data_IF_877102470670
#
_entry.id   IF_877102470670
#
_cell.length_a   1.000
_cell.length_b   1.000
_cell.length_c   1.000
_cell.angle_alpha   90.00
_cell.angle_beta   90.00
_cell.angle_gamma   90.00
#
_symmetry.space_group_name_H-M   'P 1'
#
loop_
_entity.id
_entity.type
_entity.pdbx_description
1 polymer ?
#
# COMPACT_ATOMS: atom_id res chain seq x y z
N UNK A 1 -15.87 -4.02 2.71
CA UNK A 1 -16.94 -5.20 3.06
C UNK A 1 -16.44 -5.56 4.13
N UNK A 2 -18.00 -6.13 4.63
CA UNK A 2 -18.02 -6.77 6.32
C UNK A 2 -18.92 -7.89 6.02
N UNK A 3 -18.30 -8.69 6.39
CA UNK A 3 -19.22 -10.56 6.67
C UNK A 3 -20.02 -10.19 7.88
N UNK A 4 -21.14 -10.59 7.83
CA UNK A 4 -21.96 -10.32 9.03
C UNK A 4 -21.36 -12.04 9.84
N UNK A 5 -21.35 -12.59 8.89
CA UNK A 5 -21.47 -14.19 9.30
C UNK A 5 -20.36 -14.79 9.72
N UNK A 6 -19.30 -14.13 9.14
CA UNK A 6 -17.91 -15.17 9.82
C UNK A 6 -17.18 -13.87 11.02
N UNK A 7 -17.77 -12.51 10.76
CA UNK A 7 -17.15 -11.43 11.63
C UNK A 7 -16.31 -10.61 11.06
N UNK A 8 -15.73 -11.55 9.46
CA UNK A 8 -14.21 -10.57 8.75
C UNK A 8 -14.93 -8.96 8.30
N UNK A 9 -13.93 -8.72 7.80
CA UNK A 9 -13.85 -7.21 7.74
C UNK A 9 -13.20 -6.70 6.61
N UNK A 10 -13.14 -7.04 5.40
CA UNK A 10 -11.93 -6.49 3.77
C UNK A 10 -12.63 -4.78 3.27
N UNK A 11 -11.06 -4.32 4.03
CA UNK A 11 -10.88 -3.14 3.29
C UNK A 11 -10.08 -3.25 1.94
N UNK A 12 -10.91 -2.75 0.65
CA UNK A 12 -10.43 -2.61 -0.70
C UNK A 12 -10.26 -1.03 -1.56
N UNK A 13 -9.07 -1.06 -1.34
CA UNK A 13 -8.53 0.44 -2.31
C UNK A 13 -7.65 0.38 -3.61
N UNK A 14 -7.77 0.76 -4.28
CA UNK A 14 -6.90 1.00 -5.80
C UNK A 14 -7.04 2.09 -6.37
N UNK A 15 -6.01 2.91 -7.13
CA UNK A 15 -5.90 4.11 -7.48
C UNK A 15 -6.38 5.35 -7.27
N UNK A 16 -5.65 5.32 -6.13
CA UNK A 16 -5.66 6.46 -4.99
C UNK A 16 -4.45 6.61 -4.40
N UNK A 17 -4.23 7.83 -4.40
CA UNK A 17 -2.48 8.14 -3.23
C UNK A 17 -2.91 8.35 -1.94
N UNK A 18 -3.84 8.58 -1.46
CA UNK A 18 -4.47 8.91 0.00
C UNK A 18 -5.30 8.32 0.23
N UNK A 19 -5.57 7.81 1.65
CA UNK A 19 -6.55 7.71 2.14
C UNK A 19 -7.00 8.25 3.53
N UNK A 20 -7.89 9.46 3.42
CA UNK A 20 -8.24 10.40 4.55
C UNK A 20 -8.59 10.01 6.14
N UNK A 21 -9.81 8.70 5.55
CA UNK A 21 -10.47 8.15 6.44
C UNK A 21 -9.51 6.84 7.86
N UNK A 22 -9.52 6.69 8.75
CA UNK A 22 -9.23 6.08 9.43
C UNK A 22 -10.10 4.78 9.66
N UNK A 23 -9.52 3.34 9.78
CA UNK A 23 -10.53 2.43 10.29
C UNK A 23 -10.25 1.23 11.00
N UNK A 24 -11.72 0.91 11.67
CA UNK A 24 -11.24 0.29 13.05
C UNK A 24 -11.39 -1.50 12.53
N UNK A 25 -11.57 -2.59 13.29
CA UNK A 25 -12.20 -4.05 13.01
C UNK A 25 -11.72 -4.45 11.89
N UNK A 26 -11.22 -3.88 10.70
CA UNK A 26 -10.45 -4.94 9.65
C UNK A 26 -9.75 -6.33 9.90
N UNK A 27 -9.95 -7.17 8.91
CA UNK A 27 -8.95 -7.99 9.14
C UNK A 27 -8.60 -8.70 8.28
N UNK A 28 -8.93 -7.98 6.67
CA UNK A 28 -8.23 -8.31 5.96
C UNK A 28 -8.09 -7.40 5.12
N UNK A 29 -6.77 -6.55 4.26
CA UNK A 29 -6.77 -5.39 3.49
C UNK A 29 -6.46 -6.16 2.29
N UNK A 30 -7.26 -5.38 1.08
CA UNK A 30 -6.41 -5.67 -0.33
C UNK A 30 -6.20 -4.34 -0.96
N UNK A 31 -4.94 -3.68 -0.94
CA UNK A 31 -4.76 -2.57 -1.01
C UNK A 31 -3.30 -2.37 -2.18
N UNK A 32 -3.50 -1.51 -2.54
CA UNK A 32 -2.51 -0.62 -3.40
C UNK A 32 -1.20 -1.03 -2.73
N UNK A 33 -0.16 -1.01 -3.44
CA UNK A 33 1.03 -0.22 -3.00
C UNK A 33 2.08 -0.30 -4.15
N UNK A 34 1.98 0.66 -4.99
CA UNK A 34 1.90 1.02 -6.69
C UNK A 34 3.72 1.34 -6.52
N UNK A 35 4.50 1.66 -5.78
CA UNK A 35 5.58 2.44 -5.83
C UNK A 35 6.39 2.68 -4.71
N UNK A 36 7.88 2.61 -4.28
CA UNK A 36 8.68 3.47 -3.38
C UNK A 36 9.05 5.18 -3.95
N UNK A 37 9.31 5.73 -2.95
CA UNK A 37 9.74 6.94 -3.27
C UNK A 37 10.87 7.05 -3.83
N UNK A 38 11.61 5.98 -2.69
CA UNK A 38 13.60 5.62 -3.70
C UNK A 38 13.66 5.55 -4.57
N UNK A 39 12.53 4.21 -5.34
CA UNK A 39 12.75 4.13 -6.70
C UNK A 39 12.48 4.94 -7.66
N UNK A 40 11.51 5.63 -7.13
CA UNK A 40 10.90 6.59 -8.20
C UNK A 40 12.07 7.90 -8.26
N UNK A 41 12.71 8.27 -7.27
CA UNK A 41 13.76 8.93 -7.29
C UNK A 41 14.83 9.02 -7.57
N UNK A 42 15.22 7.45 -7.51
CA UNK A 42 16.32 6.39 -8.35
C UNK A 42 16.20 6.99 -9.99
N UNK A 43 15.01 6.39 -10.58
CA UNK A 43 14.49 6.59 -11.73
C UNK A 43 14.50 8.24 -12.46
N UNK A 44 14.02 9.12 -11.65
CA UNK A 44 14.18 10.11 -12.00
C UNK A 44 15.72 11.35 -12.37
N UNK A 45 16.72 10.57 -11.30
CA UNK A 45 17.83 10.35 -11.26
C UNK A 45 18.88 9.64 -12.57
N UNK A 46 18.66 8.81 -13.06
CA UNK A 46 18.85 8.22 -14.18
C UNK A 46 18.03 8.59 -15.26
N UNK A 47 17.52 9.52 -15.04
CA UNK A 47 16.31 9.52 -16.04
C UNK A 47 15.35 8.65 -17.32
N UNK A 48 15.82 7.82 -15.96
CA UNK A 48 14.71 6.22 -16.45
C UNK A 48 13.15 6.94 -16.62
N UNK A 49 12.44 7.93 -15.73
CA UNK A 49 11.67 8.02 -15.75
C UNK A 49 10.82 9.24 -15.93
N UNK A 50 10.58 9.68 -16.77
CA UNK A 50 10.01 11.01 -17.20
C UNK A 50 9.19 11.97 -16.03
N UNK A 51 9.69 13.38 -15.81
CA UNK A 51 8.97 14.31 -15.01
C UNK A 51 7.50 14.40 -14.42
N UNK A 52 7.19 14.09 -16.03
CA UNK A 52 5.27 14.68 -16.20
C UNK A 52 4.52 13.10 -15.33
N UNK A 53 5.51 11.75 -16.18
CA UNK A 53 4.89 11.04 -15.60
C UNK A 53 5.17 10.35 -14.00
N UNK A 54 6.21 10.69 -13.47
CA UNK A 54 6.31 10.60 -12.17
C UNK A 54 5.28 11.59 -10.75
N UNK A 55 4.94 12.34 -11.94
CA UNK A 55 4.35 13.80 -11.00
C UNK A 55 2.54 12.91 -11.35
N UNK A 56 2.06 12.58 -11.94
CA UNK A 56 1.15 11.54 -12.24
C UNK A 56 1.27 10.40 -11.51
N UNK A 57 2.25 9.70 -11.24
CA UNK A 57 1.96 8.19 -10.77
C UNK A 57 1.97 8.41 -8.98
N UNK A 58 2.52 9.99 -8.66
CA UNK A 58 2.66 10.11 -7.35
C UNK A 58 1.15 10.89 -7.06
N UNK A 59 0.57 11.29 -7.76
CA UNK A 59 -1.12 11.92 -7.57
C UNK A 59 -1.97 10.64 -7.76
N UNK A 60 -1.93 9.35 -8.65
CA UNK A 60 -3.27 8.55 -8.68
C UNK A 60 -2.61 7.67 -8.16
N UNK A 61 -1.28 6.86 -7.52
CA UNK A 61 -1.10 5.56 -7.09
C UNK A 61 -1.02 6.34 -5.67
N UNK A 62 -1.24 4.97 -4.94
CA UNK A 62 -0.45 5.32 -3.46
C UNK A 62 0.94 4.67 -3.69
N UNK A 63 2.03 5.00 -2.28
CA UNK A 63 2.88 5.14 -2.34
C UNK A 63 3.34 4.14 -1.26
N UNK A 64 4.57 3.14 -1.11
CA UNK A 64 4.44 2.59 -0.06
C UNK A 64 4.48 3.82 1.45
N UNK A 65 4.80 4.73 1.39
CA UNK A 65 5.02 5.54 2.84
C UNK A 65 3.78 6.12 2.92
N UNK A 66 2.46 6.00 1.97
CA UNK A 66 1.56 7.25 2.32
C UNK A 66 0.65 5.44 2.62
N UNK A 67 0.91 4.38 2.21
CA UNK A 67 0.33 3.21 2.74
C UNK A 67 0.81 3.30 4.47
N UNK A 68 2.13 3.21 4.69
CA UNK A 68 2.51 2.92 6.23
C UNK A 68 2.06 3.99 7.09
N UNK A 69 1.35 5.04 6.81
CA UNK A 69 0.95 6.63 6.96
C UNK A 69 -0.21 6.10 7.81
N UNK A 70 -1.14 5.44 6.55
CA UNK A 70 -2.21 5.15 7.12
C UNK A 70 -2.67 3.96 7.64
N UNK A 71 -2.09 2.80 7.56
CA UNK A 71 -1.96 1.87 8.11
C UNK A 71 -1.42 2.02 10.40
N UNK A 72 -0.58 2.91 9.95
CA UNK A 72 -0.05 3.62 11.35
C UNK A 72 -1.61 4.50 11.89
N UNK A 73 -2.39 4.83 11.43
CA UNK A 73 -3.29 5.69 11.77
C UNK A 73 -4.48 5.05 12.36
N UNK A 74 -4.54 3.55 11.79
CA UNK A 74 -6.12 2.84 11.59
C UNK A 74 -5.65 1.80 13.09
N UNK A 75 -6.53 1.30 13.41
CA UNK A 75 -6.61 0.14 14.55
C UNK A 75 -6.89 -0.97 13.95
N UNK A 76 -5.61 -1.49 14.04
CA UNK A 76 -5.31 -3.35 12.97
C UNK A 76 -5.41 -4.21 14.30
N UNK A 77 -6.01 -4.24 15.30
CA UNK A 77 -5.75 -5.07 16.60
C UNK A 77 -6.42 -6.21 15.79
N UNK A 78 -7.32 -6.50 14.78
CA UNK A 78 -7.48 -7.62 14.33
C UNK A 78 -7.56 -8.20 13.09
N UNK A 79 -6.28 -7.25 12.41
CA UNK A 79 -5.64 -7.36 11.23
C UNK A 79 -4.97 -9.18 11.31
N UNK A 80 -5.48 -9.92 9.59
CA UNK A 80 -4.55 -10.93 10.08
C UNK A 80 -3.80 -11.24 8.38
N UNK A 81 -4.63 -10.68 7.27
CA UNK A 81 -3.80 -10.36 6.07
C UNK A 81 -3.81 -9.47 5.70
N UNK A 82 -2.82 -9.20 4.60
CA UNK A 82 -2.89 -7.96 3.65
C UNK A 82 -2.47 -8.51 2.44
N UNK A 83 -2.91 -8.25 1.15
CA UNK A 83 -2.70 -8.38 -0.09
C UNK A 83 -2.33 -7.06 -0.78
N UNK A 84 -0.59 -7.26 -1.45
CA UNK A 84 -0.22 -5.21 -2.24
C UNK A 84 -0.63 -5.80 -3.58
N UNK A 85 -1.37 -4.95 -3.78
CA UNK A 85 -1.57 -5.09 -4.97
C UNK A 85 -1.15 -3.91 -5.95
N UNK A 86 -1.24 -3.84 -7.42
CA UNK A 86 -0.93 -3.45 -8.69
C UNK A 86 0.16 -2.33 -7.91
N UNK A 87 1.54 -3.08 -8.18
CA UNK A 87 3.01 -2.78 -7.79
C UNK A 87 3.39 -2.14 -9.27
N UNK A 88 4.25 -1.05 -9.09
CA UNK A 88 4.54 -0.41 -10.59
C UNK A 88 6.00 -1.71 -10.72
N UNK A 89 5.95 -1.89 -11.83
CA UNK A 89 7.30 -3.11 -11.98
C UNK A 89 8.66 -2.14 -12.16
N UNK A 90 8.88 -1.07 -12.11
CA UNK A 90 10.10 -0.09 -12.45
C UNK A 90 10.12 0.39 -10.90
N UNK A 91 8.88 0.65 -10.31
CA UNK A 91 8.69 2.44 -9.36
C UNK A 91 8.75 0.98 -7.97
N UNK A 92 8.48 0.04 -8.08
CA UNK A 92 8.73 -0.79 -6.91
C UNK A 92 9.76 -1.03 -6.53
N UNK A 93 9.84 -1.95 -4.86
CA UNK A 93 10.62 -3.06 -4.29
C UNK A 93 10.01 -3.58 -3.84
N UNK A 94 9.33 -4.84 -4.08
CA UNK A 94 8.24 -5.75 -3.42
C UNK A 94 9.06 -6.20 -1.89
N UNK A 95 10.16 -6.67 -2.33
CA UNK A 95 10.50 -7.37 -1.00
C UNK A 95 10.78 -6.33 -0.27
N UNK A 96 11.11 -4.95 -0.46
CA UNK A 96 11.04 -3.88 0.97
C UNK A 96 9.64 -3.88 1.22
N UNK A 97 8.67 -3.46 0.80
CA UNK A 97 6.88 -3.11 0.88
C UNK A 97 6.76 -4.18 1.79
N UNK A 98 6.89 -5.52 1.39
CA UNK A 98 6.70 -6.61 2.41
C UNK A 98 7.03 -6.36 3.79
N UNK A 99 8.76 -6.50 3.75
CA UNK A 99 9.28 -6.33 4.86
C UNK A 99 8.58 -5.66 6.00
N UNK A 100 8.56 -4.34 5.43
CA UNK A 100 8.13 -3.05 6.10
C UNK A 100 6.71 -3.20 6.58
N UNK A 101 5.87 -3.77 5.46
CA UNK A 101 4.72 -3.60 6.25
C UNK A 101 4.35 -4.79 7.32
N UNK A 102 5.12 -6.43 7.14
CA UNK A 102 5.11 -7.33 8.16
C UNK A 102 5.52 -6.53 9.43
N UNK A 103 6.83 -5.74 8.88
CA UNK A 103 7.03 -5.17 10.65
C UNK A 103 6.41 -4.54 11.50
N UNK A 104 5.33 -3.31 10.42
CA UNK A 104 4.32 -2.52 11.45
C UNK A 104 3.22 -3.33 11.79
N UNK A 105 2.59 -4.01 10.96
CA UNK A 105 1.47 -4.98 11.01
C UNK A 105 1.65 -6.10 12.07
N UNK A 106 2.41 -7.14 11.97
CA UNK A 106 2.62 -8.41 12.45
C UNK A 106 1.90 -9.37 11.78
N UNK A 107 0.88 -8.96 10.53
CA UNK A 107 -0.45 -9.53 9.75
C UNK A 107 0.42 -10.31 8.69
N UNK A 108 0.41 -11.24 7.87
CA UNK A 108 0.86 -12.06 7.10
C UNK A 108 0.83 -11.31 5.39
N UNK A 109 1.39 -11.10 5.00
CA UNK A 109 1.54 -10.38 3.62
C UNK A 109 1.85 -10.94 2.51
N UNK A 110 1.07 -10.81 1.36
CA UNK A 110 0.69 -11.03 0.27
C UNK A 110 1.39 -10.12 -0.88
N UNK A 111 1.98 -10.76 -1.86
CA UNK A 111 2.07 -9.79 -2.71
C UNK A 111 1.62 -10.30 -4.27
N UNK A 112 0.54 -9.38 -4.86
CA UNK A 112 -0.18 -10.36 -6.21
C UNK A 112 0.45 -9.95 -7.43
#
# INVERSE_FOLDING_TARGET
>A
LESTATGEKLLYFTDTYYLKYKFSGITHILGECNYTRERVQENLAEDTLPTVRAARLMHSHMSLQHLVEFLEASDLSRLKQIYLVHLSAENSDEAEMKRQIQRLTGAEVYVC
#
